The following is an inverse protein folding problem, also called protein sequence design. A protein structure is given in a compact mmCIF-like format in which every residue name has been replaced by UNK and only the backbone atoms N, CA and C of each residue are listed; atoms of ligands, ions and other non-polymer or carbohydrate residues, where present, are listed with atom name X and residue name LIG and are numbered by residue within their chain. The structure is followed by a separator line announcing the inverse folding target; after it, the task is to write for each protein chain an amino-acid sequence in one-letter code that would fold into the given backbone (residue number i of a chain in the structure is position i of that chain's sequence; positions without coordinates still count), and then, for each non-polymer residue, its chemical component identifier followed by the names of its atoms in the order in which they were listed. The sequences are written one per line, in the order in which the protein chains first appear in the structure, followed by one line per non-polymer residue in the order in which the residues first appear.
data_IF_321214493447
#
_entry.id   IF_321214493447
#
_cell.length_a   1.000
_cell.length_b   1.000
_cell.length_c   1.000
_cell.angle_alpha   90.00
_cell.angle_beta   90.00
_cell.angle_gamma   90.00
#
_symmetry.space_group_name_H-M   'P 1'
#
loop_
_entity.id
_entity.type
_entity.pdbx_description
1 polymer ?
#
# COMPACT_ATOMS: atom_id res chain seq x y z
N UNK A 1 8.49 -14.66 16.32
CA UNK A 1 8.29 -14.13 15.05
C UNK A 1 7.46 -12.87 14.64
N UNK A 2 7.68 -11.73 14.52
CA UNK A 2 6.09 -10.92 14.20
C UNK A 2 6.52 -10.82 12.58
N UNK A 3 4.66 -11.05 11.95
CA UNK A 3 5.00 -11.00 10.56
C UNK A 3 3.70 -10.13 10.15
N UNK A 4 3.68 -8.77 9.18
CA UNK A 4 3.26 -7.93 9.35
C UNK A 4 3.09 -7.83 7.68
N UNK A 5 1.86 -7.70 7.10
CA UNK A 5 1.35 -7.06 5.92
C UNK A 5 1.41 -5.81 5.75
N UNK A 6 1.68 -4.94 4.73
CA UNK A 6 1.18 -3.63 4.27
C UNK A 6 0.16 -3.64 2.86
N UNK A 7 -0.89 -2.84 2.78
CA UNK A 7 -1.18 -2.92 1.13
C UNK A 7 -1.70 -1.26 1.43
N UNK A 8 -1.01 -0.57 -0.02
CA UNK A 8 -1.01 1.07 -0.05
C UNK A 8 -2.38 1.18 -1.26
N UNK A 9 -2.79 2.08 -1.65
CA UNK A 9 -4.00 2.72 -2.49
C UNK A 9 -5.33 2.80 -2.05
N UNK A 10 -5.81 1.93 -1.49
CA UNK A 10 -7.32 1.20 -1.52
C UNK A 10 -7.87 0.65 -2.70
N UNK A 11 -6.98 0.07 -3.02
CA UNK A 11 -7.77 -0.25 -4.94
C UNK A 11 -8.95 -1.23 -4.36
N UNK A 12 -9.90 -1.69 -5.24
CA UNK A 12 -10.76 -2.57 -5.23
C UNK A 12 -10.50 -4.05 -5.02
N UNK A 13 -9.63 -4.07 -5.34
CA UNK A 13 -8.51 -5.53 -4.89
C UNK A 13 -8.40 -5.78 -4.09
N UNK A 14 -8.27 -5.21 -3.24
CA UNK A 14 -7.71 -4.92 -1.42
C UNK A 14 -8.76 -5.76 -0.94
N UNK A 15 -10.39 -6.14 -1.32
CA UNK A 15 -11.27 -6.65 -1.02
C UNK A 15 -11.25 -8.11 -0.81
N UNK A 16 -10.60 -8.28 -1.91
CA UNK A 16 -10.22 -9.73 -2.47
C UNK A 16 -8.85 -10.37 -1.70
N UNK A 17 -7.82 -9.00 -1.12
CA UNK A 17 -6.64 -9.68 -0.68
C UNK A 17 -6.84 -10.16 0.59
N UNK A 18 -7.89 -9.02 1.20
CA UNK A 18 -8.47 -9.43 2.49
C UNK A 18 -9.29 -10.06 2.71
N UNK A 19 -9.87 -11.02 2.16
CA UNK A 19 -10.55 -12.35 2.42
C UNK A 19 -9.20 -13.64 2.27
N UNK A 20 -8.24 -13.16 0.99
CA UNK A 20 -7.49 -14.05 1.60
C UNK A 20 -6.54 -14.36 2.71
N UNK A 21 -6.11 -13.00 3.34
CA UNK A 21 -5.44 -12.59 4.42
C UNK A 21 -6.51 -13.27 5.56
N UNK A 22 -7.47 -13.17 5.58
CA UNK A 22 -8.66 -13.86 6.83
C UNK A 22 -8.56 -15.36 6.46
N UNK A 23 -8.79 -15.89 5.38
CA UNK A 23 -8.94 -17.14 5.15
C UNK A 23 -7.23 -18.14 6.25
N UNK A 24 -6.63 -17.58 5.90
CA UNK A 24 -4.74 -17.57 6.72
C UNK A 24 -4.68 -17.50 7.85
N UNK A 25 -5.85 -16.71 8.26
CA UNK A 25 -5.28 -16.04 9.72
C UNK A 25 -4.57 -15.07 10.01
N UNK A 26 -4.02 -14.34 8.68
CA UNK A 26 -2.88 -13.09 8.92
C UNK A 26 -4.04 -11.59 9.22
N UNK A 27 -3.27 -10.89 9.33
CA UNK A 27 -3.91 -9.51 9.69
C UNK A 27 -2.96 -8.60 8.88
N UNK A 28 -3.38 -8.04 8.36
CA UNK A 28 -3.19 -6.37 7.14
C UNK A 28 -3.08 -5.42 7.97
N UNK A 29 -2.77 -4.37 7.11
CA UNK A 29 -2.76 -2.92 7.23
C UNK A 29 -2.80 -2.33 6.11
N UNK A 30 -3.94 -1.62 5.66
CA UNK A 30 -4.59 -1.27 4.29
C UNK A 30 -4.46 0.51 4.12
N UNK A 31 -3.48 1.47 3.90
CA UNK A 31 -3.11 2.54 3.44
C UNK A 31 -4.04 2.89 2.42
N UNK A 32 -5.15 3.88 2.85
CA UNK A 32 -6.03 4.27 2.18
C UNK A 32 -6.36 5.57 1.50
N UNK A 33 -5.82 6.11 0.36
CA UNK A 33 -6.41 7.79 0.16
C UNK A 33 -7.53 7.91 -0.97
N UNK A 34 -7.85 8.96 -0.62
CA UNK A 34 -9.56 9.36 -0.92
C UNK A 34 -9.10 9.60 -2.39
N UNK A 35 -8.44 9.61 -3.14
CA UNK A 35 -8.17 10.38 -4.44
C UNK A 35 -8.09 9.04 -5.01
N UNK A 36 -8.70 9.09 -6.18
CA UNK A 36 -8.69 7.71 -7.15
C UNK A 36 -7.06 7.61 -7.77
N UNK A 37 -6.55 6.82 -7.68
CA UNK A 37 -4.95 6.40 -8.15
C UNK A 37 -5.04 5.41 -9.66
N UNK A 38 -4.52 5.65 -10.35
CA UNK A 38 -3.89 4.98 -11.81
C UNK A 38 -5.27 4.95 -12.25
N UNK A 39 -6.47 5.48 -12.25
CA UNK A 39 -7.17 5.63 -13.31
C UNK A 39 -8.05 3.92 -12.80
N UNK A 40 -7.89 3.34 -11.71
CA UNK A 40 -8.53 2.00 -11.44
C UNK A 40 -9.55 2.24 -10.46
N UNK A 41 -10.59 1.35 -10.67
CA UNK A 41 -11.40 0.80 -8.91
C UNK A 41 -11.47 1.14 -7.97
N UNK A 42 -11.52 1.84 -6.92
CA UNK A 42 -11.05 2.12 -5.62
C UNK A 42 -12.27 1.43 -4.41
N UNK A 43 -11.82 0.90 -3.38
CA UNK A 43 -12.53 0.92 -2.46
C UNK A 43 -13.71 1.83 -2.04
N UNK A 44 -14.97 2.07 -2.00
CA UNK A 44 -15.82 2.65 -1.66
C UNK A 44 -16.06 3.32 -0.06
N UNK A 45 -16.09 4.05 0.36
CA UNK A 45 -16.08 4.82 2.16
C UNK A 45 -16.59 3.47 2.73
N UNK A 46 -17.78 3.04 2.48
CA UNK A 46 -18.57 2.06 3.09
C UNK A 46 -17.73 0.67 2.95
N UNK A 47 -17.33 0.15 2.32
CA UNK A 47 -15.99 -0.85 2.02
C UNK A 47 -15.04 -0.81 2.92
N UNK A 48 -14.58 0.30 3.11
CA UNK A 48 -13.11 0.60 4.22
C UNK A 48 -13.59 0.49 5.69
N UNK A 49 -15.50 1.16 5.94
CA UNK A 49 -16.10 0.79 6.86
C UNK A 49 -15.83 -0.46 7.37
N UNK A 50 -16.08 -1.38 6.54
CA UNK A 50 -16.51 -2.85 6.69
C UNK A 50 -15.29 -3.65 7.02
N UNK A 51 -14.41 -3.31 6.05
CA UNK A 51 -12.73 -3.96 5.82
C UNK A 51 -12.17 -3.57 7.23
N UNK A 52 -12.09 -1.77 7.83
CA UNK A 52 -11.48 -1.74 9.07
C UNK A 52 -12.44 -2.89 10.10
N UNK A 53 -13.35 -3.46 10.28
CA UNK A 53 -13.67 -4.88 11.01
C UNK A 53 -12.85 -5.87 11.45
N UNK A 54 -11.89 -6.50 10.24
CA UNK A 54 -11.56 -7.27 10.40
C UNK A 54 -9.58 -7.00 10.18
N UNK A 55 -9.42 -5.47 9.61
CA UNK A 55 -7.88 -5.49 9.27
C UNK A 55 -8.05 -4.19 9.93
N UNK A 56 -6.53 -3.89 9.86
CA UNK A 56 -6.37 -2.32 10.44
C UNK A 56 -6.52 -1.14 8.78
N UNK A 57 -6.82 -0.18 9.08
CA UNK A 57 -6.51 1.16 7.73
C UNK A 57 -5.88 2.16 8.25
N UNK A 58 -4.73 2.45 7.75
CA UNK A 58 -4.22 3.26 7.63
C UNK A 58 -4.15 4.49 6.80
N UNK A 59 -3.21 6.27 7.12
CA UNK A 59 -3.36 6.95 5.98
C UNK A 59 -2.60 6.90 4.54
N UNK A 60 -2.86 7.32 3.85
CA UNK A 60 -1.64 7.51 2.62
C UNK A 60 -1.89 8.76 1.69
N UNK A 61 -1.80 10.06 2.53
CA UNK A 61 -2.99 11.13 1.94
C UNK A 61 -3.63 11.56 1.47
N UNK A 62 -3.71 12.88 1.27
CA UNK A 62 -5.22 12.49 0.52
C UNK A 62 -5.21 12.46 -1.10
N UNK A 63 -4.26 12.84 -1.69
CA UNK A 63 -4.23 13.41 -3.07
C UNK A 63 -3.46 12.13 -3.44
N UNK A 64 -2.62 11.62 -2.79
CA UNK A 64 -0.76 10.94 -2.95
C UNK A 64 0.23 11.29 -3.65
N UNK A 65 0.23 12.77 -3.00
CA UNK A 65 1.19 13.96 -3.12
C UNK A 65 2.67 13.11 -2.17
N UNK A 66 3.43 13.71 -3.20
CA UNK A 66 4.50 13.72 -2.94
C UNK A 66 5.49 14.70 -1.94
N UNK A 67 4.96 14.33 -0.40
CA UNK A 67 4.97 15.65 0.15
C UNK A 67 6.53 16.02 0.37
N UNK A 68 7.81 15.51 0.24
CA UNK A 68 8.80 15.95 -0.05
C UNK A 68 9.05 16.96 -1.37
N UNK A 69 8.31 17.33 -2.52
CA UNK A 69 7.91 18.28 -3.51
C UNK A 69 6.78 19.43 -3.38
N UNK A 70 6.39 18.73 -2.20
CA UNK A 70 4.75 20.20 -1.88
C UNK A 70 5.83 21.19 -0.91
N UNK A 71 4.78 22.72 -0.69
CA UNK A 71 5.13 23.24 0.67
C UNK A 71 5.08 22.53 2.05
N UNK A 72 5.48 22.78 3.25
CA UNK A 72 5.30 22.16 4.17
C UNK A 72 4.20 22.47 4.63
N UNK A 73 3.13 23.65 4.47
CA UNK A 73 1.62 23.66 4.85
C UNK A 73 1.12 22.62 4.01
N UNK A 74 1.23 22.72 2.94
CA UNK A 74 0.19 21.79 1.93
C UNK A 74 0.47 19.98 2.59
N UNK A 75 1.64 19.63 2.53
CA UNK A 75 2.32 18.62 3.65
C UNK A 75 1.96 18.46 4.85
N UNK A 76 1.48 19.16 5.22
CA UNK A 76 0.52 19.43 6.50
C UNK A 76 -0.67 18.90 6.51
N UNK A 77 -1.64 19.55 5.81
CA UNK A 77 -2.95 19.45 5.32
C UNK A 77 -2.75 17.97 4.93
N UNK A 78 -2.25 17.77 3.77
CA UNK A 78 -2.17 16.33 3.31
C UNK A 78 -2.23 15.18 4.26
N UNK A 79 -1.46 15.46 5.17
CA UNK A 79 -1.17 14.52 6.43
C UNK A 79 -2.34 14.39 7.16
N UNK A 80 -2.29 15.48 7.91
CA UNK A 80 -3.64 15.89 9.17
C UNK A 80 -5.35 15.57 8.25
N UNK A 81 -5.51 16.04 7.15
CA UNK A 81 -6.85 16.09 6.42
C UNK A 81 -7.09 14.43 5.99
N UNK A 82 -5.96 13.83 5.55
CA UNK A 82 -6.15 12.10 5.26
C UNK A 82 -5.95 11.46 6.57
N UNK A 83 -5.53 11.52 8.19
CA UNK A 83 -5.95 10.99 9.08
C UNK A 83 -7.54 11.35 9.45
N UNK A 84 -7.89 12.33 9.44
CA UNK A 84 -9.59 13.00 9.75
C UNK A 84 -10.08 12.13 8.86
N UNK A 85 -10.00 11.98 7.91
CA UNK A 85 -10.70 11.29 6.73
C UNK A 85 -11.11 10.03 7.01
N UNK A 86 -9.64 9.63 7.16
CA UNK A 86 -9.65 7.47 7.45
C UNK A 86 -10.68 7.35 8.89
N UNK A 87 -10.34 8.52 10.01
CA UNK A 87 -10.97 8.45 11.10
C UNK A 87 -12.19 8.53 11.03
N UNK A 88 -13.20 9.33 10.30
CA UNK A 88 -14.64 9.84 9.86
C UNK A 88 -15.17 8.76 9.19
N UNK A 89 -14.68 7.90 8.05
CA UNK A 89 -15.32 6.78 7.81
C UNK A 89 -15.60 5.69 8.56
N UNK A 90 -14.36 5.23 9.40
CA UNK A 90 -13.90 4.42 10.39
C UNK A 90 -14.55 4.28 11.26
N UNK A 91 -14.72 5.84 11.71
CA UNK A 91 -15.24 5.35 13.06
C UNK A 91 -14.28 5.42 14.29
N UNK A 92 -12.90 4.92 13.96
CA UNK A 92 -12.04 4.56 14.65
C UNK A 92 -10.63 5.48 14.29
N UNK A 93 -9.66 5.74 15.53
CA UNK A 93 -8.60 6.32 15.24
C UNK A 93 -7.71 5.69 14.25
N UNK A 94 -7.05 6.37 13.44
CA UNK A 94 -6.61 6.07 12.97
C UNK A 94 -4.67 6.46 13.00
N UNK A 95 -3.94 5.21 13.26
CA UNK A 95 -2.34 5.17 14.02
C UNK A 95 -1.69 4.86 13.51
N UNK A 96 -1.84 4.23 11.95
CA UNK A 96 -0.20 4.63 10.81
C UNK A 96 -0.91 4.97 9.40
N UNK A 97 0.44 5.71 9.47
CA UNK A 97 0.84 5.88 7.73
C UNK A 97 1.44 5.41 7.41
N UNK A 98 1.27 5.62 5.79
CA UNK A 98 2.51 5.08 4.65
C UNK A 98 2.93 6.23 4.20
N UNK A 99 3.73 7.02 3.68
CA UNK A 99 4.74 7.78 2.57
C UNK A 99 4.41 7.60 1.56
N UNK A 100 3.60 8.03 0.37
CA UNK A 100 3.28 8.32 -1.19
C UNK A 100 4.90 7.66 -1.91
N UNK A 101 5.23 6.83 -2.18
CA UNK A 101 6.13 6.40 -3.28
C UNK A 101 7.44 6.22 -2.14
N UNK A 102 7.11 6.38 -0.60
CA UNK A 102 8.03 6.33 0.10
C UNK A 102 9.10 7.36 0.31
N UNK A 103 8.64 8.40 -0.41
CA UNK A 103 9.68 9.52 0.08
C UNK A 103 9.30 10.39 1.36
N UNK A 104 10.16 10.16 1.79
CA UNK A 104 10.29 10.91 3.50
C UNK A 104 11.65 12.13 3.67
N UNK A 105 11.64 12.93 4.78
CA UNK A 105 12.76 13.95 4.63
C UNK A 105 12.24 13.82 6.18
N UNK A 106 13.20 14.72 7.05
CA UNK A 106 12.95 15.25 8.71
C UNK A 106 11.92 16.09 8.92
N UNK A 107 11.66 16.53 8.18
CA UNK A 107 10.42 17.64 8.05
C UNK A 107 9.04 17.07 7.86
N UNK A 108 9.02 16.26 6.92
CA UNK A 108 7.74 15.20 6.91
C UNK A 108 7.75 14.32 7.88
N UNK A 109 9.09 13.86 8.40
CA UNK A 109 8.21 12.76 9.57
C UNK A 109 8.24 13.63 10.77
N UNK A 110 8.72 14.61 10.84
CA UNK A 110 8.16 15.70 11.75
C UNK A 110 6.33 16.30 11.79
N UNK A 111 6.14 16.25 11.08
CA UNK A 111 4.87 16.67 10.28
C UNK A 111 4.17 15.34 10.81
N UNK A 112 4.21 14.12 10.45
CA UNK A 112 3.49 13.39 10.35
C UNK A 112 3.33 12.68 11.88
N UNK A 113 4.44 12.61 12.64
CA UNK A 113 4.82 12.81 14.29
C UNK A 113 3.84 13.58 15.00
N UNK A 114 3.51 15.08 14.27
CA UNK A 114 2.75 16.22 15.03
C UNK A 114 1.76 15.94 14.78
N UNK A 115 0.94 14.97 13.55
CA UNK A 115 -0.41 14.91 13.26
C UNK A 115 -0.89 13.65 13.91
N UNK A 116 0.43 13.08 15.04
CA UNK A 116 -0.43 11.86 15.98
C UNK A 116 -0.54 11.07 15.78
N UNK A 117 0.40 10.45 14.63
CA UNK A 117 0.36 8.92 14.40
C UNK A 117 1.10 8.44 15.10
N UNK A 118 1.39 7.03 15.33
CA UNK A 118 2.04 6.37 16.08
C UNK A 118 3.33 5.75 15.45
N UNK A 119 3.47 5.96 14.05
CA UNK A 119 4.68 5.16 13.26
C UNK A 119 4.07 5.49 11.72
N UNK A 120 4.90 5.65 10.91
CA UNK A 120 5.12 5.23 9.36
C UNK A 120 5.78 4.04 8.43
N UNK A 121 5.42 3.66 7.73
CA UNK A 121 6.19 3.16 6.71
C UNK A 121 6.37 3.77 5.39
N UNK A 122 7.52 2.93 5.06
CA UNK A 122 8.43 3.07 3.99
C UNK A 122 8.92 2.50 2.51
N UNK A 123 9.41 2.91 1.61
CA UNK A 123 9.13 1.76 0.82
C UNK A 123 11.02 0.96 0.76
N UNK A 124 11.83 1.27 1.75
CA UNK A 124 13.10 0.99 1.88
C UNK A 124 12.94 -1.18 1.73
N UNK A 125 13.68 -1.87 1.37
CA UNK A 125 13.54 -3.41 1.36
C UNK A 125 14.47 -3.70 1.52
N UNK A 126 14.25 -5.35 1.55
CA UNK A 126 15.35 -6.16 2.25
C UNK A 126 15.64 -5.52 3.73
N UNK A 127 14.96 -5.12 4.58
CA UNK A 127 15.39 -4.58 6.55
C UNK A 127 14.59 -5.65 6.66
N UNK A 128 15.02 -6.13 8.06
CA UNK A 128 14.67 -6.94 8.89
C UNK A 128 14.01 -6.43 10.34
N UNK A 129 15.07 -5.41 10.46
CA UNK A 129 14.46 -4.36 11.79
C UNK A 129 14.33 -2.80 11.33
N UNK A 130 13.21 -2.71 12.30
CA UNK A 130 12.92 -1.19 12.35
C UNK A 130 13.48 -0.31 13.34
N UNK A 131 14.25 0.53 13.24
CA UNK A 131 15.13 1.33 14.67
C UNK A 131 13.87 2.89 14.95
N UNK A 132 13.41 3.54 14.21
CA UNK A 132 12.83 4.22 14.12
C UNK A 132 11.05 3.88 13.33
N UNK A 133 9.99 3.99 14.60
CA UNK A 133 8.45 3.68 14.22
C UNK A 133 8.19 4.36 13.06
N UNK A 134 8.62 5.86 12.68
CA UNK A 134 8.52 6.69 11.51
C UNK A 134 8.56 6.21 10.48
N UNK A 135 9.98 5.70 10.45
CA UNK A 135 10.67 5.18 9.04
C UNK A 135 10.47 3.39 9.00
N UNK A 136 9.48 2.96 9.14
CA UNK A 136 9.66 1.23 9.24
C UNK A 136 9.68 0.95 7.68
N UNK A 137 10.85 0.09 7.58
CA UNK A 137 11.05 -0.50 6.08
C UNK A 137 10.43 -1.73 6.15
N UNK A 138 10.65 -2.36 4.95
CA UNK A 138 9.60 -3.12 4.23
C UNK A 138 11.37 -4.77 4.08
N UNK A 139 10.63 -5.75 4.32
CA UNK A 139 11.54 -6.72 4.16
C UNK A 139 11.33 -7.24 2.90
N UNK A 140 10.39 -7.49 2.35
CA UNK A 140 9.91 -7.84 0.96
C UNK A 140 8.34 -6.58 0.67
N UNK A 141 9.02 -6.66 -0.91
CA UNK A 141 7.95 -5.88 -1.43
C UNK A 141 7.63 -6.60 -2.67
N UNK A 142 6.30 -6.92 -2.47
CA UNK A 142 5.34 -7.73 -3.62
C UNK A 142 4.64 -6.63 -4.25
N UNK A 143 5.22 -6.89 -5.70
CA UNK A 143 4.31 -6.00 -7.16
C UNK A 143 3.63 -6.82 -7.59
N UNK A 144 2.76 -6.56 -8.17
CA UNK A 144 2.69 -7.65 -9.26
C UNK A 144 2.84 -8.11 -10.52
N UNK A 145 3.20 -9.25 -10.35
CA UNK A 145 3.97 -10.55 -11.66
C UNK A 145 2.83 -10.81 -12.48
N UNK A 146 3.02 -10.74 -13.47
CA UNK A 146 4.24 -10.14 -14.23
C UNK A 146 3.98 -8.87 -15.20
N UNK A 147 3.67 -8.05 -14.72
CA UNK A 147 3.33 -6.62 -15.60
C UNK A 147 3.86 -5.55 -14.71
N UNK A 148 4.87 -5.71 -14.40
CA UNK A 148 5.72 -4.36 -13.63
C UNK A 148 6.74 -4.79 -15.69
N UNK A 149 7.04 -3.15 -16.51
CA UNK A 149 7.92 -3.30 -17.36
C UNK A 149 9.61 -3.40 -16.69
N UNK A 150 9.45 -4.62 -16.57
CA UNK A 150 10.58 -4.70 -16.10
C UNK A 150 11.83 -4.69 -17.07
N UNK A 151 12.08 -3.16 -17.44
CA UNK A 151 12.99 -2.56 -18.30
C UNK A 151 14.88 -2.48 -16.81
N UNK A 152 14.15 -2.40 -15.46
CA UNK A 152 14.91 -1.92 -14.69
C UNK A 152 15.71 -3.06 -13.81
N UNK A 153 16.12 -4.44 -14.14
CA UNK A 153 16.67 -5.35 -13.77
C UNK A 153 17.66 -6.33 -15.01
N UNK A 154 18.80 -6.26 -14.39
CA UNK A 154 20.01 -6.38 -15.13
C UNK A 154 19.88 -8.08 -15.09
N UNK A 155 19.04 -8.90 -14.83
CA UNK A 155 18.65 -10.53 -14.59
C UNK A 155 17.76 -10.63 -15.87
N UNK A 156 16.87 -9.68 -17.19
CA UNK A 156 16.31 -10.22 -18.24
C UNK A 156 17.07 -10.53 -19.47
N UNK A 157 18.48 -10.26 -19.31
CA UNK A 157 19.17 -10.11 -20.53
C UNK A 157 19.08 -12.57 -20.81
N UNK A 158 19.46 -12.71 -19.42
CA UNK A 158 19.47 -13.81 -19.26
C UNK A 158 18.37 -14.94 -19.19
N UNK A 159 17.55 -14.55 -18.99
CA UNK A 159 16.26 -15.41 -18.93
C UNK A 159 14.99 -14.20 -19.12
N UNK A 160 15.03 -14.34 -20.83
CA UNK A 160 13.93 -13.36 -21.36
C UNK A 160 12.28 -14.22 -21.31
N UNK A 161 12.24 -15.23 -20.61
CA UNK A 161 10.77 -16.49 -20.39
C UNK A 161 10.53 -16.55 -19.38
N UNK A 162 11.47 -16.49 -17.80
CA UNK A 162 11.20 -16.90 -16.95
C UNK A 162 10.03 -16.68 -16.43
N UNK A 163 9.58 -15.02 -16.51
CA UNK A 163 8.56 -14.46 -16.31
C UNK A 163 7.32 -15.35 -16.58
N UNK A 164 7.34 -15.62 -18.15
CA UNK A 164 6.36 -16.83 -18.71
C UNK A 164 6.19 -18.21 -18.02
N UNK A 165 7.14 -18.83 -17.57
CA UNK A 165 7.15 -20.19 -16.75
C UNK A 165 6.30 -20.40 -15.67
N UNK A 166 6.49 -19.01 -14.94
CA UNK A 166 6.19 -19.04 -13.58
C UNK A 166 4.46 -18.93 -13.57
N UNK A 167 3.75 -18.35 -14.56
CA UNK A 167 2.55 -18.03 -15.11
C UNK A 167 1.60 -19.00 -14.91
N UNK A 168 2.27 -20.24 -15.31
CA UNK A 168 1.03 -20.81 -15.93
C UNK A 168 0.65 -22.66 -14.47
N UNK A 169 1.72 -22.64 -13.98
CA UNK A 169 0.97 -24.04 -12.85
C UNK A 169 0.82 -23.55 -11.64
N UNK A 170 1.32 -22.08 -10.95
CA UNK A 170 1.42 -22.07 -9.90
C UNK A 170 0.24 -20.87 -9.92
N UNK A 171 -0.53 -20.39 -10.64
CA UNK A 171 -1.69 -19.42 -10.77
C UNK A 171 -2.90 -20.38 -11.12
N UNK A 172 -2.95 -21.05 -11.62
CA UNK A 172 -3.82 -22.10 -11.29
C UNK A 172 -4.20 -22.86 -10.62
N UNK A 173 -3.41 -23.53 -9.47
CA UNK A 173 -3.39 -24.20 -8.38
C UNK A 173 -3.80 -23.49 -7.59
N UNK A 174 -3.64 -22.27 -7.36
CA UNK A 174 -4.20 -20.82 -6.34
C UNK A 174 -5.86 -20.34 -7.32
N UNK A 175 -6.22 -21.08 -8.38
CA UNK A 175 -7.49 -20.88 -8.67
C UNK A 175 -7.49 -19.37 -9.84
N UNK A 176 -6.52 -18.98 -9.96
CA UNK A 176 -6.66 -17.24 -10.41
C UNK A 176 -6.52 -17.55 -11.71
N UNK A 177 -8.05 -17.44 -12.65
CA UNK A 177 -7.94 -17.34 -14.07
C UNK A 177 -7.46 -16.70 -14.73
N UNK A 178 -6.96 -16.92 -15.53
CA UNK A 178 -6.05 -15.67 -16.68
C UNK A 178 -7.30 -14.83 -17.57
N UNK A 179 -7.55 -14.08 -16.68
CA UNK A 179 -8.51 -12.78 -17.15
C UNK A 179 -7.62 -11.77 -18.67
N UNK A 180 -8.24 -12.25 -19.68
CA UNK A 180 -7.63 -11.63 -20.89
C UNK A 180 -8.09 -9.97 -20.72
N UNK A 181 -7.24 -8.98 -20.47
CA UNK A 181 -7.56 -7.76 -20.52
C UNK A 181 -7.42 -7.42 -21.75
N UNK A 182 -8.78 -7.45 -22.57
CA UNK A 182 -9.15 -6.66 -23.65
C UNK A 182 -8.58 -5.47 -23.33
N UNK A 183 -7.42 -4.85 -24.10
CA UNK A 183 -6.73 -3.80 -24.37
C UNK A 183 -8.27 -2.92 -25.11
N UNK A 184 -8.67 -1.71 -24.06
CA UNK A 184 -9.38 -0.85 -24.72
C UNK A 184 -8.69 0.00 -25.72
N UNK A 185 -8.97 0.29 -26.95
CA UNK A 185 -8.13 0.52 -27.66
C UNK A 185 -8.59 2.60 -26.96
#
# INVERSE_FOLDING_TARGET
MLFTTSWDDGYKLDLRLADLLDQYDIKGTFYVCPRKQHDKDMMTNDEIALLRERHEIGAHTLRHSKLTEVSSVEAKEEIESSKQWVEQITGAPCKMFCYPYGFHNDEVIQLVRNAGFSGARTTERLQFTANDPFTMPTTLQVTPFPKRKTWSRWWHPLDPYGPLRVRKRELKKLGIKKRRYKRLA
#
